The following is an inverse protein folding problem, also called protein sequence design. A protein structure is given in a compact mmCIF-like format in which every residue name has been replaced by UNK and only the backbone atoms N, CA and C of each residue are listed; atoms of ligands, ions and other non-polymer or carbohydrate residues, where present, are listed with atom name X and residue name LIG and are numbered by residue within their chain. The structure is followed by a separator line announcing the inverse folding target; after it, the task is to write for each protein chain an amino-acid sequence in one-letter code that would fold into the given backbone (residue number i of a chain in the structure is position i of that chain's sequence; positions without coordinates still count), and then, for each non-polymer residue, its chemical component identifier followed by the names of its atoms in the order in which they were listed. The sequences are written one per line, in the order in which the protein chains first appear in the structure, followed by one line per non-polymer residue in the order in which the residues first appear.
data_IF_920704161290
#
_entry.id   IF_920704161290
#
_cell.length_a   1.000
_cell.length_b   1.000
_cell.length_c   1.000
_cell.angle_alpha   90.00
_cell.angle_beta   90.00
_cell.angle_gamma   90.00
#
_symmetry.space_group_name_H-M   'P 1'
#
loop_
_entity.id
_entity.type
_entity.pdbx_description
1 polymer ?
#
# COMPACT_ATOMS: atom_id res chain seq x y z
N UNK A 1 -7.31 13.86 -9.14
CA UNK A 1 -8.65 13.26 -9.35
C UNK A 1 -9.74 13.57 -7.79
N UNK A 2 -10.71 13.77 -8.61
CA UNK A 2 -11.61 13.92 -7.34
C UNK A 2 -13.04 14.21 -7.48
N UNK A 3 -13.75 13.64 -6.78
CA UNK A 3 -15.26 13.72 -6.84
C UNK A 3 -15.98 14.42 -7.29
N UNK A 4 -17.26 14.51 -7.48
CA UNK A 4 -18.01 15.38 -8.07
C UNK A 4 -18.45 16.58 -6.40
N UNK A 5 -18.08 18.00 -6.52
CA UNK A 5 -17.76 19.10 -5.18
C UNK A 5 -18.57 20.18 -6.16
N UNK A 6 -19.56 20.14 -7.22
CA UNK A 6 -20.52 20.66 -8.24
C UNK A 6 -22.36 20.80 -8.02
N UNK A 7 -22.36 19.45 -8.25
CA UNK A 7 -23.60 18.79 -8.12
C UNK A 7 -24.47 19.05 -6.73
N UNK A 8 -25.61 19.22 -6.86
CA UNK A 8 -26.75 19.06 -5.49
C UNK A 8 -27.46 17.85 -5.72
N UNK A 9 -27.64 16.97 -5.08
CA UNK A 9 -28.25 15.92 -5.17
C UNK A 9 -29.58 15.65 -4.49
N UNK A 10 -30.74 14.87 -4.83
CA UNK A 10 -31.62 14.44 -4.04
C UNK A 10 -31.34 13.60 -2.61
N UNK A 11 -32.05 13.17 -1.64
CA UNK A 11 -31.87 12.57 -0.65
C UNK A 11 -32.16 11.04 -0.80
N UNK A 12 -30.81 10.11 -0.77
CA UNK A 12 -30.89 9.03 -0.81
C UNK A 12 -30.41 8.83 -2.40
N UNK A 13 -29.44 9.75 -2.94
CA UNK A 13 -28.92 9.68 -4.46
C UNK A 13 -27.37 9.39 -4.41
N UNK A 14 -26.78 8.91 -5.27
CA UNK A 14 -25.39 8.28 -5.35
C UNK A 14 -24.68 9.93 -5.78
N UNK A 15 -23.26 9.67 -4.95
CA UNK A 15 -22.76 10.58 -5.91
C UNK A 15 -21.47 10.39 -6.36
N UNK A 16 -21.56 10.91 -7.76
CA UNK A 16 -20.34 10.70 -9.26
C UNK A 16 -19.05 10.98 -8.31
N UNK A 17 -18.37 9.90 -8.80
CA UNK A 17 -16.65 9.51 -8.37
C UNK A 17 -16.06 9.15 -9.08
N UNK A 18 -14.75 8.63 -9.36
CA UNK A 18 -13.71 8.44 -9.95
C UNK A 18 -12.55 7.15 -9.52
N UNK A 19 -13.13 5.87 -9.86
CA UNK A 19 -12.38 4.70 -9.24
C UNK A 19 -11.29 4.61 -10.82
N UNK A 20 -9.90 4.40 -10.28
CA UNK A 20 -8.51 4.34 -11.20
C UNK A 20 -8.19 3.35 -11.21
N UNK A 21 -8.35 1.82 -12.10
CA UNK A 21 -7.42 0.75 -11.74
C UNK A 21 -6.16 0.84 -12.78
N UNK A 22 -4.98 0.80 -11.93
CA UNK A 22 -3.47 0.93 -13.23
C UNK A 22 -3.51 0.32 -14.11
N UNK A 23 -3.24 0.82 -15.34
CA UNK A 23 -2.02 0.35 -16.26
C UNK A 23 -0.99 0.69 -16.05
N UNK A 24 -0.84 2.03 -15.59
CA UNK A 24 0.28 3.40 -15.08
C UNK A 24 0.26 3.92 -13.96
N UNK A 25 1.72 5.10 -13.73
CA UNK A 25 1.67 5.12 -12.23
C UNK A 25 1.73 7.04 -12.11
N UNK A 26 1.21 6.78 -11.15
CA UNK A 26 1.08 8.25 -10.07
C UNK A 26 1.76 8.10 -7.88
N UNK A 27 2.32 9.01 -7.52
CA UNK A 27 2.73 8.84 -6.27
C UNK A 27 2.51 10.56 -5.39
N UNK A 28 1.84 10.33 -4.52
CA UNK A 28 2.42 11.50 -3.44
C UNK A 28 1.63 12.85 -3.57
N UNK A 29 0.84 13.40 -2.77
CA UNK A 29 0.21 14.50 -2.61
C UNK A 29 -0.58 14.47 -1.25
N UNK A 30 -2.32 15.12 -1.66
CA UNK A 30 -3.36 15.44 -0.48
C UNK A 30 -4.00 13.79 -1.29
N UNK A 31 -4.49 13.48 0.20
CA UNK A 31 -5.32 12.24 0.71
C UNK A 31 -6.63 12.77 0.59
N UNK A 32 -7.70 12.41 -0.12
CA UNK A 32 -8.97 13.00 0.43
C UNK A 32 -9.47 12.26 1.68
N UNK A 33 -10.57 13.55 2.42
CA UNK A 33 -11.23 13.20 3.47
C UNK A 33 -12.50 13.93 3.97
N UNK A 34 -13.26 13.58 4.97
CA UNK A 34 -14.59 14.75 5.24
C UNK A 34 -15.22 13.92 5.76
N UNK A 35 -16.40 13.95 6.26
CA UNK A 35 -17.45 13.43 6.64
C UNK A 35 -18.31 12.92 5.30
N UNK A 36 -18.52 11.82 5.44
CA UNK A 36 -18.79 10.73 4.44
C UNK A 36 -18.45 10.36 3.30
N UNK A 37 -16.84 10.42 3.09
CA UNK A 37 -15.96 10.00 2.54
C UNK A 37 -14.77 9.13 2.64
N UNK A 38 -14.97 7.77 2.31
CA UNK A 38 -14.38 6.79 2.18
C UNK A 38 -13.15 6.80 0.74
N UNK A 39 -12.09 7.50 1.09
CA UNK A 39 -11.06 7.00 0.09
C UNK A 39 -9.58 6.19 0.48
N UNK A 40 -9.36 5.57 -0.76
CA UNK A 40 -8.35 4.45 -0.95
C UNK A 40 -7.67 4.62 -1.28
N UNK A 41 -6.30 4.18 -1.52
CA UNK A 41 -5.29 3.91 -2.26
C UNK A 41 -5.01 2.75 -2.11
N UNK A 42 -4.89 0.97 -2.54
CA UNK A 42 -4.81 -0.07 -2.42
C UNK A 42 -4.50 -0.89 -3.78
N UNK A 43 -3.73 -1.94 -3.43
CA UNK A 43 -4.18 -2.89 -4.47
C UNK A 43 -4.84 -4.29 -4.27
N UNK A 44 -5.00 -4.72 -5.62
CA UNK A 44 -5.72 -5.97 -5.48
C UNK A 44 -5.90 -7.10 -6.58
N UNK A 45 -5.74 -8.51 -6.38
CA UNK A 45 -6.09 -9.29 -7.25
C UNK A 45 -6.69 -9.91 -7.88
N UNK A 46 -7.06 -10.50 -8.94
CA UNK A 46 -8.65 -11.45 -9.25
C UNK A 46 -8.81 -12.52 -8.14
N UNK A 47 -9.84 -12.80 -8.39
CA UNK A 47 -11.06 -13.62 -7.51
C UNK A 47 -10.80 -13.58 -5.68
N UNK A 48 -11.08 -12.04 -5.84
CA UNK A 48 -11.08 -11.53 -4.34
C UNK A 48 -11.77 -12.17 -3.45
N UNK A 49 -11.91 -12.76 -2.45
CA UNK A 49 -10.31 -12.26 -1.63
C UNK A 49 -8.73 -13.14 -1.87
N UNK A 50 -9.42 -13.95 -2.47
CA UNK A 50 -8.37 -15.21 -2.54
C UNK A 50 -6.95 -14.91 -3.36
N UNK A 51 -7.11 -14.11 -4.51
CA UNK A 51 -5.79 -13.72 -4.85
C UNK A 51 -5.61 -12.14 -3.86
N UNK A 52 -5.90 -11.75 -2.92
CA UNK A 52 -5.73 -10.45 -1.94
C UNK A 52 -5.97 -9.32 -2.15
N UNK A 53 -6.15 -8.35 -1.48
CA UNK A 53 -5.85 -7.02 -1.25
C UNK A 53 -5.17 -6.53 -0.29
N UNK A 54 -4.54 -5.27 -0.42
CA UNK A 54 -3.76 -4.40 0.29
C UNK A 54 -3.89 -2.93 0.49
N UNK A 55 -4.01 -2.19 1.85
CA UNK A 55 -4.57 -1.48 1.66
C UNK A 55 -3.57 -0.43 1.92
N UNK A 56 -3.10 0.64 1.36
CA UNK A 56 -1.90 1.02 1.60
C UNK A 56 -2.13 2.67 2.52
N UNK A 57 -3.00 3.39 1.53
CA UNK A 57 -4.24 4.41 2.18
C UNK A 57 -5.24 4.20 2.25
N UNK A 58 -6.18 4.13 3.69
CA UNK A 58 -7.82 3.88 3.55
C UNK A 58 -8.06 4.78 4.98
N UNK A 59 -9.20 5.33 5.16
CA UNK A 59 -10.11 5.41 5.88
C UNK A 59 -11.58 6.42 6.22
N UNK A 60 -11.80 7.08 6.66
CA UNK A 60 -13.23 7.00 6.75
C UNK A 60 -13.87 8.23 7.41
N UNK A 61 -14.63 9.80 6.82
CA UNK A 61 -14.56 10.63 7.45
C UNK A 61 -13.40 11.35 7.68
N UNK A 62 -13.42 11.94 8.92
CA UNK A 62 -12.30 13.46 9.53
C UNK A 62 -11.36 12.29 10.37
N UNK A 63 -11.21 11.20 9.71
CA UNK A 63 -10.32 10.04 10.55
C UNK A 63 -8.97 11.09 10.47
N UNK A 64 -7.92 11.10 11.36
CA UNK A 64 -6.95 11.36 11.57
C UNK A 64 -5.76 10.58 11.17
N UNK A 65 -5.66 9.44 11.14
CA UNK A 65 -4.89 8.52 11.31
C UNK A 65 -5.07 7.74 10.01
N UNK A 66 -4.12 7.25 9.15
CA UNK A 66 -4.25 6.19 8.34
C UNK A 66 -4.42 4.59 8.72
N UNK A 67 -5.49 3.94 8.47
CA UNK A 67 -4.99 2.48 8.37
C UNK A 67 -4.39 1.82 7.00
N UNK A 68 -3.52 0.64 7.25
CA UNK A 68 -3.19 -0.02 6.75
C UNK A 68 -3.74 -1.26 6.96
N UNK A 69 -4.42 -2.04 5.53
CA UNK A 69 -5.31 -3.29 5.89
C UNK A 69 -4.70 -3.94 5.05
N UNK A 70 -5.01 -5.68 5.21
CA UNK A 70 -5.11 -6.72 4.42
C UNK A 70 -6.18 -7.74 4.12
N UNK A 71 -6.54 -8.28 3.48
CA UNK A 71 -7.53 -8.77 2.83
C UNK A 71 -6.94 -10.22 2.22
N UNK A 72 -7.34 -11.30 2.63
CA UNK A 72 -7.23 -12.93 2.12
C UNK A 72 -8.17 -14.06 2.06
N UNK A 73 -7.72 -14.85 1.21
CA UNK A 73 -7.89 -16.26 1.81
C UNK A 73 -7.90 -16.54 3.17
N UNK A 74 -8.77 -17.61 3.82
CA UNK A 74 -8.61 -18.14 5.05
C UNK A 74 -7.12 -18.25 5.35
N UNK A 75 -6.99 -18.42 6.61
CA UNK A 75 -5.02 -18.84 7.07
C UNK A 75 -4.19 -18.35 7.07
N UNK A 76 -4.75 -16.68 7.12
CA UNK A 76 -3.77 -15.76 7.09
C UNK A 76 -3.41 -14.82 8.16
N UNK A 77 -2.78 -14.86 9.23
CA UNK A 77 -2.66 -14.01 9.83
C UNK A 77 -1.49 -12.74 10.33
N UNK A 78 -1.92 -11.26 10.52
CA UNK A 78 -0.90 -11.18 11.18
C UNK A 78 -0.16 -11.43 12.69
N UNK A 79 1.46 -11.01 12.88
CA UNK A 79 2.25 -11.36 14.09
C UNK A 79 2.26 -10.20 14.98
N UNK A 80 1.48 -9.92 15.84
CA UNK A 80 1.56 -9.14 17.12
C UNK A 80 3.22 -9.13 17.61
N UNK A 81 3.45 -10.29 16.91
CA UNK A 81 5.27 -9.68 17.62
C UNK A 81 5.84 -9.14 16.77
N UNK A 82 5.74 -8.78 15.05
CA UNK A 82 6.74 -8.06 14.22
C UNK A 82 6.63 -6.83 15.06
N UNK A 83 7.73 -6.21 14.19
CA UNK A 83 8.48 -4.82 14.66
C UNK A 83 7.82 -3.61 13.31
N UNK A 84 7.20 -3.09 14.07
CA UNK A 84 6.08 -1.83 13.13
C UNK A 84 5.42 -1.15 14.46
N UNK A 85 5.27 0.00 14.20
CA UNK A 85 4.98 1.61 14.55
C UNK A 85 3.72 1.99 15.09
N UNK A 86 3.06 1.48 14.23
CA UNK A 86 1.17 1.62 14.23
C UNK A 86 0.53 0.70 15.15
N UNK A 87 -0.74 0.39 15.38
CA UNK A 87 -1.36 -0.47 16.34
C UNK A 87 -2.41 -1.39 15.40
N UNK A 88 -2.23 -2.45 16.13
CA UNK A 88 -3.54 -3.44 15.18
C UNK A 88 -4.92 -3.14 15.65
N UNK A 89 -5.40 -2.56 15.09
CA UNK A 89 -7.47 -2.38 15.10
C UNK A 89 -8.08 -3.47 16.16
N UNK A 90 -8.30 -2.94 16.56
CA UNK A 90 -9.35 -3.47 17.88
C UNK A 90 -10.67 -3.69 17.66
N UNK A 91 -11.22 -4.36 17.83
CA UNK A 91 -12.93 -4.70 18.58
C UNK A 91 -13.27 -5.28 19.63
N UNK A 92 -13.78 -4.26 20.39
CA UNK A 92 -14.26 -4.65 22.05
C UNK A 92 -12.94 -5.10 22.72
N UNK A 93 -11.97 -4.94 22.38
CA UNK A 93 -10.55 -5.16 23.35
C UNK A 93 -9.99 -6.44 22.74
N UNK A 94 -10.32 -6.75 22.00
CA UNK A 94 -9.30 -8.34 21.09
C UNK A 94 -8.93 -7.43 19.47
N UNK A 95 -7.63 -7.47 19.71
CA UNK A 95 -6.53 -7.42 18.45
C UNK A 95 -6.92 -8.15 17.04
N UNK A 96 -7.56 -7.36 16.62
CA UNK A 96 -8.00 -7.82 14.86
C UNK A 96 -6.70 -8.45 14.05
N UNK A 97 -6.53 -9.98 13.89
CA UNK A 97 -5.09 -10.70 13.32
C UNK A 97 -5.47 -11.12 12.22
N UNK A 98 -7.05 -11.49 12.22
CA UNK A 98 -7.33 -12.46 11.01
C UNK A 98 -7.41 -11.89 9.82
N UNK A 99 -6.53 -11.96 8.73
CA UNK A 99 -6.69 -10.93 7.52
C UNK A 99 -7.90 -11.66 6.34
N UNK A 100 -8.71 -12.59 6.99
CA UNK A 100 -9.69 -13.38 5.75
C UNK A 100 -10.63 -12.13 5.67
N UNK A 101 -10.92 -12.04 4.45
CA UNK A 101 -12.17 -11.31 3.89
C UNK A 101 -13.17 -12.02 3.99
N UNK A 102 -13.42 -13.11 4.32
CA UNK A 102 -14.78 -13.41 4.35
C UNK A 102 -15.10 -13.87 5.91
N UNK A 103 -14.73 -13.46 6.17
CA UNK A 103 -15.21 -13.33 7.96
C UNK A 103 -15.74 -11.91 8.36
N UNK A 104 -15.65 -11.36 9.21
CA UNK A 104 -16.04 -9.73 9.94
C UNK A 104 -16.90 -9.43 9.44
N UNK A 105 -17.51 -9.49 8.67
CA UNK A 105 -18.07 -8.29 7.48
C UNK A 105 -16.66 -7.29 6.79
N UNK A 106 -15.96 -8.68 6.24
CA UNK A 106 -14.76 -7.95 5.40
C UNK A 106 -14.12 -7.11 6.38
N UNK A 107 -13.67 -7.10 7.85
CA UNK A 107 -12.88 -6.27 8.15
C UNK A 107 -11.40 -6.20 7.95
N UNK A 108 -11.36 -7.13 7.17
CA UNK A 108 -9.30 -7.88 7.38
C UNK A 108 -8.23 -7.97 8.20
N UNK A 109 -7.71 -7.49 8.04
CA UNK A 109 -6.43 -7.69 9.64
C UNK A 109 -5.77 -6.10 9.15
N UNK A 110 -6.12 -5.19 10.22
CA UNK A 110 -5.96 -4.23 10.22
C UNK A 110 -4.56 -2.94 10.83
N UNK A 111 -4.00 -2.21 10.66
CA UNK A 111 -2.80 -1.72 11.79
C UNK A 111 -3.44 0.01 11.34
N UNK A 112 -3.39 0.90 12.23
CA UNK A 112 -4.42 2.08 12.01
C UNK A 112 -2.64 2.46 12.87
N UNK A 113 -2.23 3.53 12.07
CA UNK A 113 -0.82 4.28 11.99
C UNK A 113 -0.69 5.21 13.40
N UNK A 114 0.14 5.49 14.09
CA UNK A 114 0.27 6.68 15.00
C UNK A 114 0.61 7.92 14.36
N UNK A 115 0.93 7.88 13.57
CA UNK A 115 0.79 9.89 13.30
C UNK A 115 -0.21 9.84 12.78
N UNK A 116 -0.57 11.52 13.42
CA UNK A 116 -1.60 11.79 12.88
C UNK A 116 -1.29 12.96 11.73
N UNK A 117 -0.23 12.71 11.30
CA UNK A 117 0.98 13.45 10.05
C UNK A 117 1.23 12.05 8.97
N UNK A 118 0.05 11.27 8.87
CA UNK A 118 -0.36 9.94 7.79
C UNK A 118 -1.59 10.00 7.00
N UNK A 119 -2.51 11.06 7.77
CA UNK A 119 -3.89 11.29 6.67
C UNK A 119 -4.38 12.43 7.05
N UNK A 120 -5.60 12.27 6.59
CA UNK A 120 -6.70 13.75 6.52
C UNK A 120 -6.20 15.08 6.91
N UNK A 121 -7.10 15.84 7.62
CA UNK A 121 -6.72 17.56 7.42
C UNK A 121 -5.06 17.71 7.69
N UNK A 122 -4.24 17.32 8.81
CA UNK A 122 -2.67 17.60 9.04
C UNK A 122 -1.49 16.90 8.55
N UNK A 123 -2.40 15.95 7.37
CA UNK A 123 -1.36 15.39 6.66
C UNK A 123 -1.28 16.21 5.19
N UNK A 124 -2.83 17.23 4.57
CA UNK A 124 -2.19 17.92 3.88
C UNK A 124 -2.03 19.16 4.39
N UNK A 125 -2.20 19.69 5.59
CA UNK A 125 -1.91 21.20 5.84
C UNK A 125 -0.11 21.01 5.84
N UNK A 126 0.68 19.66 6.41
CA UNK A 126 1.92 19.76 5.81
C UNK A 126 2.66 19.67 4.62
N UNK A 127 1.62 19.21 3.78
CA UNK A 127 1.52 19.44 2.11
C UNK A 127 1.95 17.81 1.53
N UNK A 128 0.84 17.12 2.10
CA UNK A 128 0.96 15.35 1.95
C UNK A 128 2.10 14.90 2.38
N UNK A 129 3.00 13.89 2.03
CA UNK A 129 3.79 12.64 2.14
C UNK A 129 3.86 11.65 0.74
N UNK A 130 5.19 10.41 1.38
CA UNK A 130 5.46 9.31 0.45
C UNK A 130 4.50 8.13 1.58
N UNK A 131 3.88 7.63 0.71
CA UNK A 131 3.95 6.24 1.05
C UNK A 131 4.67 5.16 0.49
N UNK A 132 4.97 4.16 1.17
CA UNK A 132 5.81 3.00 0.02
C UNK A 132 5.42 2.01 0.52
N UNK A 133 5.05 1.05 -0.01
CA UNK A 133 4.71 -0.50 0.33
C UNK A 133 5.86 -1.47 -0.48
N UNK A 134 6.39 -2.27 0.06
CA UNK A 134 7.41 -3.31 0.10
C UNK A 134 7.15 -4.51 0.08
N UNK A 135 6.65 -5.15 -0.88
CA UNK A 135 6.48 -6.42 -0.70
C UNK A 135 7.43 -7.71 -1.36
N UNK A 136 7.82 -8.43 -0.34
CA UNK A 136 9.10 -9.49 -0.84
C UNK A 136 8.74 -10.98 0.21
N UNK A 137 9.80 -11.64 -0.01
CA UNK A 137 9.91 -12.82 0.69
C UNK A 137 9.88 -13.13 2.20
N UNK A 138 9.79 -11.58 2.70
CA UNK A 138 9.52 -11.61 4.34
C UNK A 138 8.23 -11.17 4.92
N UNK A 139 7.74 -10.27 4.11
CA UNK A 139 6.15 -10.23 4.26
C UNK A 139 5.91 -8.77 3.37
N UNK A 140 5.11 -8.40 3.62
CA UNK A 140 4.31 -7.16 3.35
C UNK A 140 4.24 -5.80 4.17
N UNK A 141 5.14 -5.20 3.97
CA UNK A 141 5.59 -3.67 4.92
C UNK A 141 4.86 -2.19 4.22
N UNK A 142 4.39 -1.74 4.62
CA UNK A 142 4.40 -0.21 4.30
C UNK A 142 4.64 0.85 5.60
N UNK A 143 5.58 2.17 4.91
CA UNK A 143 6.02 2.64 5.32
C UNK A 143 5.31 4.34 5.06
N UNK A 144 4.61 5.14 6.27
CA UNK A 144 4.21 6.79 5.85
C UNK A 144 5.19 7.63 6.07
N UNK A 145 5.43 8.59 5.38
CA UNK A 145 6.69 9.73 5.36
C UNK A 145 5.78 11.02 5.31
N UNK A 146 5.66 11.71 5.98
CA UNK A 146 5.02 13.22 5.80
C UNK A 146 6.01 13.99 5.44
N UNK A 147 5.84 14.86 4.19
CA UNK A 147 6.89 15.81 3.60
C UNK A 147 7.99 16.07 3.86
N UNK A 148 8.26 16.53 4.97
CA UNK A 148 9.43 16.77 5.33
C UNK A 148 10.48 15.58 6.37
N UNK A 149 9.77 14.34 6.26
CA UNK A 149 10.72 13.02 6.74
C UNK A 149 11.05 12.35 5.79
N UNK A 150 10.71 12.36 3.81
CA UNK A 150 10.38 11.98 2.94
C UNK A 150 12.03 11.62 2.75
N UNK A 151 12.34 10.20 2.80
CA UNK A 151 13.91 9.66 2.88
C UNK A 151 14.88 10.12 0.92
N UNK A 152 15.88 10.50 1.13
CA UNK A 152 16.66 11.30 0.15
C UNK A 152 16.70 10.70 -1.20
N UNK A 153 16.44 9.02 -0.81
CA UNK A 153 16.74 7.98 -1.99
C UNK A 153 15.82 7.43 -2.50
N UNK A 154 14.40 7.69 -2.03
CA UNK A 154 13.27 7.89 -2.51
C UNK A 154 13.39 9.06 -3.78
N UNK A 155 13.47 10.27 -3.32
CA UNK A 155 13.44 11.35 -4.07
C UNK A 155 14.77 11.37 -5.59
N UNK A 156 15.86 10.77 -5.25
CA UNK A 156 16.39 10.12 -5.90
C UNK A 156 16.22 9.46 -7.00
N UNK A 157 15.06 7.95 -6.43
CA UNK A 157 14.75 7.48 -7.37
C UNK A 157 15.72 5.77 -7.45
N UNK A 158 16.08 5.97 -6.17
CA UNK A 158 17.11 4.80 -5.80
C UNK A 158 17.25 4.32 -4.09
N UNK A 159 15.12 3.91 -4.19
CA UNK A 159 14.66 3.71 -2.85
C UNK A 159 15.44 2.14 -2.29
N UNK A 160 16.12 2.27 -0.94
CA UNK A 160 16.32 1.53 -0.19
C UNK A 160 15.83 1.28 1.23
N UNK A 161 15.03 0.15 1.52
CA UNK A 161 13.97 -0.01 2.88
C UNK A 161 15.06 -0.16 4.13
N UNK A 162 15.75 -0.70 3.88
CA UNK A 162 16.43 -1.06 4.89
C UNK A 162 17.41 -0.05 5.65
N UNK A 163 17.43 1.49 5.19
CA UNK A 163 17.34 2.16 6.38
C UNK A 163 16.28 3.40 6.62
N UNK A 164 15.53 2.76 6.25
CA UNK A 164 13.93 3.88 6.32
C UNK A 164 13.59 3.91 8.15
N UNK A 165 13.72 3.01 8.36
CA UNK A 165 13.78 2.39 10.20
C UNK A 165 12.39 1.75 9.83
N UNK A 166 11.67 1.32 11.15
CA UNK A 166 10.63 0.53 11.02
C UNK A 166 9.31 1.19 9.86
N UNK A 167 8.47 0.05 9.36
CA UNK A 167 7.37 0.52 8.62
C UNK A 167 6.08 0.66 9.85
N UNK A 168 5.52 1.26 9.15
CA UNK A 168 3.92 1.47 9.32
C UNK A 168 3.52 0.31 10.50
N UNK A 169 2.86 -0.49 9.05
CA UNK A 169 2.63 -2.06 9.49
C UNK A 169 3.12 -2.10 8.68
N UNK A 170 3.16 -3.82 9.09
CA UNK A 170 3.59 -5.45 8.10
C UNK A 170 3.26 -6.56 8.62
N UNK A 171 2.87 -7.17 7.44
CA UNK A 171 2.15 -8.65 7.24
C UNK A 171 3.46 -9.60 6.88
N UNK A 172 3.74 -10.23 8.33
CA UNK A 172 5.14 -10.71 8.34
C UNK A 172 5.11 -12.22 7.51
N UNK A 173 5.61 -12.81 7.08
CA UNK A 173 5.37 -14.11 6.50
C UNK A 173 5.74 -15.19 7.49
N UNK A 174 5.39 -14.46 8.77
CA UNK A 174 5.74 -15.67 9.94
C UNK A 174 4.59 -16.69 10.23
N UNK A 175 3.73 -15.41 9.97
CA UNK A 175 2.14 -15.95 9.71
C UNK A 175 1.50 -15.91 8.56
N UNK A 176 1.58 -15.41 7.85
CA UNK A 176 1.25 -15.45 6.74
C UNK A 176 2.14 -14.76 5.42
N UNK A 177 2.67 -15.99 4.39
CA UNK A 177 3.85 -15.76 3.53
C UNK A 177 2.87 -15.21 2.76
N UNK A 178 3.54 -13.97 2.14
CA UNK A 178 2.90 -13.29 1.24
C UNK A 178 3.16 -13.42 -0.46
N UNK A 179 4.42 -14.69 -0.64
CA UNK A 179 4.92 -15.04 -2.03
C UNK A 179 3.95 -16.35 -2.46
N UNK A 180 3.13 -16.65 -1.64
CA UNK A 180 2.85 -18.49 -1.59
C UNK A 180 0.78 -17.84 -1.85
N UNK A 181 -0.12 -18.35 -2.03
CA UNK A 181 -1.54 -18.22 -2.44
C UNK A 181 -2.47 -17.44 -1.95
N UNK A 182 -1.98 -16.58 -1.49
CA UNK A 182 -2.50 -15.10 -0.60
C UNK A 182 -2.64 -14.04 -1.01
N UNK A 183 -1.70 -13.42 -2.35
CA UNK A 183 -1.07 -12.17 -3.31
C UNK A 183 -1.05 -12.41 -4.23
N UNK A 184 -1.87 -12.42 -5.51
CA UNK A 184 -1.39 -12.69 -6.88
C UNK A 184 -1.95 -11.62 -7.93
N UNK A 185 -0.75 -11.11 -8.58
CA UNK A 185 -1.28 -10.27 -9.53
C UNK A 185 -2.11 -9.41 -9.59
N UNK A 186 -1.50 -7.67 -8.73
CA UNK A 186 -2.39 -7.02 -8.09
C UNK A 186 -2.46 -5.91 -9.21
N UNK A 187 -3.21 -5.54 -9.07
CA UNK A 187 -3.74 -3.94 -9.74
C UNK A 187 -3.62 -2.94 -8.89
N UNK A 188 -2.96 -1.85 -9.47
CA UNK A 188 -3.17 -0.49 -8.05
C UNK A 188 -4.36 0.19 -8.65
N UNK A 189 -5.14 0.35 -7.55
CA UNK A 189 -6.52 1.07 -7.77
C UNK A 189 -6.25 2.42 -6.63
N UNK A 190 -6.88 3.43 -7.28
CA UNK A 190 -7.23 4.71 -6.36
C UNK A 190 -8.70 5.29 -6.48
N UNK A 191 -9.42 5.43 -5.40
CA UNK A 191 -10.63 5.87 -6.05
C UNK A 191 -11.08 6.57 -4.39
N UNK A 192 -12.33 6.99 -4.41
CA UNK A 192 -12.96 7.77 -3.54
C UNK A 192 -14.80 7.30 -3.45
N UNK A 193 -15.00 6.33 -2.72
CA UNK A 193 -16.62 6.18 -2.33
C UNK A 193 -16.91 6.71 -1.74
N UNK A 194 -18.41 6.62 -1.27
CA UNK A 194 -19.00 7.45 -0.30
C UNK A 194 -20.28 6.39 0.63
N UNK A 195 -20.00 6.94 1.90
CA UNK A 195 -20.96 5.95 2.87
C UNK A 195 -20.41 4.70 2.49
N UNK A 196 -21.39 3.99 1.96
CA UNK A 196 -21.08 2.38 1.33
C UNK A 196 -20.89 1.59 3.08
N UNK A 197 -20.62 0.24 3.09
CA UNK A 197 -20.12 -0.68 4.37
C UNK A 197 -19.26 -0.08 5.11
N UNK A 198 -18.32 0.98 5.10
CA UNK A 198 -17.25 1.45 6.32
C UNK A 198 -17.75 2.58 6.68
N UNK A 199 -17.37 3.92 5.83
CA UNK A 199 -18.58 5.20 6.25
C UNK A 199 -20.11 5.64 6.04
N UNK A 200 -21.09 4.06 5.80
CA UNK A 200 -21.78 4.77 5.49
C UNK A 200 -22.73 3.99 7.33
N UNK A 201 -22.04 2.58 7.60
CA UNK A 201 -22.36 2.42 8.95
C UNK A 201 -21.87 2.81 10.11
N UNK A 202 -20.15 4.06 10.06
CA UNK A 202 -19.74 3.90 11.12
C UNK A 202 -19.92 6.38 11.39
N UNK A 203 -21.10 6.32 10.05
CA UNK A 203 -21.02 7.71 9.85
C UNK A 203 -22.07 7.80 11.76
N UNK A 204 -23.01 7.66 11.96
CA UNK A 204 -23.99 7.61 13.11
C UNK A 204 -22.52 7.89 14.48
N UNK A 205 -21.34 7.42 14.36
CA UNK A 205 -20.78 7.43 15.49
C UNK A 205 -19.52 8.11 15.25
N UNK A 206 -19.25 8.90 14.06
CA UNK A 206 -18.20 9.25 13.77
C UNK A 206 -18.01 10.79 14.08
N UNK A 207 -19.18 11.58 14.76
CA UNK A 207 -19.30 13.04 14.97
C UNK A 207 -19.96 14.02 13.95
N UNK A 208 -19.99 13.29 12.61
CA UNK A 208 -20.71 13.65 11.57
C UNK A 208 -22.01 14.63 11.78
N UNK A 209 -22.49 15.77 11.29
CA UNK A 209 -23.69 15.95 11.48
C UNK A 209 -24.65 15.45 9.90
N UNK A 210 -26.22 15.27 10.96
CA UNK A 210 -27.09 14.54 9.94
C UNK A 210 -26.90 13.05 9.86
N UNK A 211 -27.35 12.40 8.57
CA UNK A 211 -26.84 11.15 8.38
C UNK A 211 -26.02 11.07 6.79
N UNK A 212 -25.69 10.36 6.37
CA UNK A 212 -24.55 9.90 5.43
C UNK A 212 -25.01 10.33 4.27
N UNK A 213 -26.63 10.39 3.74
CA UNK A 213 -27.31 10.50 2.33
C UNK A 213 -27.92 12.01 2.34
N UNK A 214 -28.03 12.59 3.45
CA UNK A 214 -28.24 13.96 3.46
C UNK A 214 -26.97 14.48 3.81
N UNK A 215 -25.78 14.49 3.98
CA UNK A 215 -24.33 15.18 3.73
C UNK A 215 -23.87 14.67 2.49
N UNK A 216 -24.31 13.75 1.82
CA UNK A 216 -24.25 13.55 0.34
C UNK A 216 -24.66 14.58 -0.63
N UNK A 217 -25.87 15.03 0.02
CA UNK A 217 -26.75 16.37 -0.86
C UNK A 217 -26.35 17.19 -1.31
N UNK A 218 -25.38 17.87 -0.36
CA UNK A 218 -24.31 19.57 -0.34
C UNK A 218 -23.16 18.91 -1.19
N UNK A 219 -22.86 19.60 -2.12
CA UNK A 219 -21.32 19.22 -3.09
C UNK A 219 -20.16 19.92 -2.15
N UNK A 220 -20.45 20.77 -1.52
CA UNK A 220 -19.34 21.70 -1.01
C UNK A 220 -18.86 21.30 0.13
N UNK A 221 -19.52 19.97 0.61
CA UNK A 221 -19.11 19.28 1.37
C UNK A 221 -17.87 18.71 1.31
N UNK A 222 -17.70 18.57 0.04
CA UNK A 222 -16.31 17.60 -0.49
C UNK A 222 -15.45 18.44 -1.90
N UNK A 223 -15.16 19.24 -0.98
CA UNK A 223 -13.78 20.03 -1.44
C UNK A 223 -12.91 19.76 -1.04
N UNK A 224 -12.72 18.88 -0.22
CA UNK A 224 -11.19 18.03 0.23
C UNK A 224 -11.64 16.63 -0.45
N UNK A 225 -12.26 16.52 -1.03
CA UNK A 225 -12.73 14.77 -1.82
C UNK A 225 -11.76 14.58 -3.17
N UNK A 226 -10.38 15.10 -3.05
CA UNK A 226 -9.50 14.99 -3.96
C UNK A 226 -8.16 14.43 -4.02
N UNK A 227 -8.03 13.35 -4.59
CA UNK A 227 -6.66 13.13 -4.62
C UNK A 227 -5.67 14.08 -5.12
N UNK A 228 -4.88 14.94 -4.83
CA UNK A 228 -3.75 15.31 -5.52
C UNK A 228 -2.47 14.28 -5.78
N UNK A 229 -1.52 14.23 -6.97
CA UNK A 229 -0.64 13.09 -7.00
C UNK A 229 0.84 13.42 -8.07
N UNK A 230 1.65 13.27 -7.75
CA UNK A 230 3.02 13.86 -8.68
C UNK A 230 3.37 12.43 -9.21
N UNK A 231 3.97 11.84 -8.85
CA UNK A 231 4.57 10.36 -9.54
C UNK A 231 4.40 8.97 -9.38
N UNK A 232 4.22 7.77 -9.72
CA UNK A 232 4.72 6.47 -9.05
C UNK A 232 5.79 6.02 -9.68
N UNK A 233 6.63 5.36 -8.79
CA UNK A 233 7.70 4.52 -9.03
C UNK A 233 7.43 2.91 -8.31
N UNK A 234 6.56 2.35 -9.36
CA UNK A 234 7.17 0.97 -8.54
C UNK A 234 8.36 0.01 -8.87
N UNK A 235 9.34 -0.62 -8.38
CA UNK A 235 10.49 -1.03 -8.60
C UNK A 235 10.45 -2.54 -8.59
N UNK A 236 11.31 -3.67 -9.27
CA UNK A 236 11.44 -4.81 -9.28
C UNK A 236 12.94 -5.55 -8.50
N UNK A 237 12.83 -6.23 -7.84
CA UNK A 237 14.21 -6.78 -7.12
C UNK A 237 14.90 -7.26 -9.06
N UNK A 238 16.09 -6.81 -9.29
CA UNK A 238 16.31 -8.08 -10.51
C UNK A 238 17.42 -8.56 -10.12
N UNK A 239 17.50 -10.18 -10.41
CA UNK A 239 18.90 -10.99 -10.01
C UNK A 239 19.60 -10.21 -10.84
N UNK A 240 20.73 -10.22 -10.05
CA UNK A 240 21.80 -9.85 -10.53
C UNK A 240 23.09 -11.59 -11.03
N UNK A 241 22.87 -11.61 -12.15
CA UNK A 241 23.84 -12.74 -12.69
C UNK A 241 25.43 -12.01 -13.21
N UNK A 242 25.96 -12.44 -11.94
CA UNK A 242 27.53 -12.40 -12.45
C UNK A 242 27.97 -13.05 -13.26
N UNK A 243 28.26 -13.25 -14.08
CA UNK A 243 29.14 -14.23 -15.37
C UNK A 243 30.85 -14.67 -14.48
N UNK A 244 31.13 -14.87 -13.74
CA UNK A 244 32.97 -14.86 -13.83
C UNK A 244 33.86 -16.05 -14.82
N UNK A 245 33.83 -15.13 -15.35
CA UNK A 245 34.88 -15.88 -16.68
C UNK A 245 35.84 -16.11 -15.87
N UNK A 246 36.40 -17.45 -15.94
CA UNK A 246 37.46 -18.06 -14.96
C UNK A 246 38.34 -18.37 -16.27
N UNK A 247 39.48 -17.16 -16.05
CA UNK A 247 40.49 -16.97 -17.25
C UNK A 247 41.85 -17.92 -16.82
N UNK A 248 41.83 -18.99 -16.77
CA UNK A 248 42.30 -20.24 -15.80
C UNK A 248 42.31 -21.41 -17.34
N UNK A 249 43.22 -21.16 -18.58
CA UNK A 249 43.38 -21.88 -19.33
C UNK A 249 44.58 -22.55 -18.53
N UNK A 250 44.65 -24.09 -18.88
CA UNK A 250 45.49 -24.99 -18.62
C UNK A 250 45.90 -25.42 -17.26
N UNK A 251 45.90 -26.72 -16.55
CA UNK A 251 46.18 -27.87 -17.73
C UNK A 251 45.58 -29.08 -16.62
N UNK A 252 45.41 -30.34 -17.22
CA UNK A 252 45.03 -31.76 -16.47
C UNK A 252 46.20 -31.80 -15.95
N UNK A 253 46.16 -32.17 -14.43
CA UNK A 253 47.08 -33.28 -13.50
C UNK A 253 46.79 -33.62 -12.50
N UNK A 254 46.51 -35.08 -12.93
CA UNK A 254 46.22 -36.07 -11.68
C UNK A 254 46.96 -36.23 -10.84
N UNK A 255 46.60 -35.87 -9.35
CA UNK A 255 47.04 -36.34 -7.83
C UNK A 255 45.66 -37.08 -7.00
N UNK A 256 46.02 -38.70 -6.68
CA UNK A 256 45.80 -38.84 -5.76
C UNK A 256 45.56 -38.30 -4.56
N UNK A 257 44.96 -37.69 -3.59
CA UNK A 257 45.71 -37.17 -2.34
C UNK A 257 44.35 -36.30 -1.76
N UNK A 258 44.01 -36.65 -0.74
CA UNK A 258 43.14 -35.59 0.18
C UNK A 258 43.91 -34.08 0.69
N UNK A 259 43.22 -33.28 -0.16
CA UNK A 259 43.68 -31.90 0.33
C UNK A 259 42.52 -31.40 0.21
N UNK A 260 41.69 -30.55 1.23
CA UNK A 260 40.84 -29.88 1.44
C UNK A 260 41.61 -27.72 0.44
N UNK A 261 41.87 -27.86 -0.24
CA UNK A 261 42.05 -26.39 -0.98
C UNK A 261 40.58 -25.56 -0.97
N UNK A 262 40.47 -25.10 0.71
CA UNK A 262 39.49 -24.07 0.54
C UNK A 262 40.10 -22.60 -0.22
N UNK A 263 39.42 -22.14 -1.40
CA UNK A 263 39.88 -21.17 -1.67
C UNK A 263 38.51 -20.06 -0.97
N UNK A 264 39.12 -19.99 -0.11
CA UNK A 264 38.20 -18.43 0.63
C UNK A 264 38.59 -17.47 -0.10
N UNK A 265 37.95 -17.13 -1.26
CA UNK A 265 38.22 -15.77 -2.20
C UNK A 265 36.97 -14.82 -1.01
N UNK A 266 37.97 -14.08 0.13
CA UNK A 266 37.43 -13.24 0.87
C UNK A 266 37.13 -11.88 0.13
N UNK A 267 36.22 -11.52 -0.42
CA UNK A 267 35.88 -10.70 -1.19
C UNK A 267 35.06 -9.73 -0.36
N UNK A 268 35.22 -8.69 0.22
CA UNK A 268 33.70 -7.50 0.97
C UNK A 268 33.13 -6.84 -0.19
N UNK A 269 32.80 -7.59 -0.90
CA UNK A 269 31.84 -6.89 -1.66
C UNK A 269 30.27 -7.33 -0.87
N UNK A 270 30.02 -5.72 -0.40
CA UNK A 270 28.61 -5.27 -0.96
C UNK A 270 27.61 -6.04 -1.96
N UNK A 271 26.80 -6.75 -1.82
CA UNK A 271 26.00 -7.53 -2.91
C UNK A 271 24.67 -5.91 -2.84
N UNK A 272 25.02 -5.15 -3.71
CA UNK A 272 24.11 -3.94 -3.97
C UNK A 272 23.15 -4.62 -5.35
N UNK A 273 22.34 -4.73 -4.44
CA UNK A 273 20.78 -4.64 -5.31
C UNK A 273 20.49 -3.65 -5.77
N UNK A 274 20.57 -3.46 -7.10
CA UNK A 274 20.29 -2.33 -8.40
C UNK A 274 18.87 -2.50 -8.65
N UNK A 275 17.51 -1.72 -7.84
CA UNK A 275 16.36 -1.10 -8.47
C UNK A 275 16.21 -0.76 -9.39
N UNK A 276 15.71 -1.33 -10.49
CA UNK A 276 15.40 -0.73 -12.41
C UNK A 276 13.97 -0.09 -11.88
N UNK A 277 13.42 0.99 -12.00
CA UNK A 277 12.23 1.23 -12.27
C UNK A 277 11.83 1.03 -13.46
N UNK A 278 10.60 0.68 -13.60
CA UNK A 278 10.12 0.20 -15.16
C UNK A 278 8.89 1.75 -15.54
N UNK A 279 9.95 2.12 -16.28
CA UNK A 279 9.02 3.85 -16.66
C UNK A 279 8.45 3.47 -17.85
N UNK A 280 7.02 3.17 -17.56
CA UNK A 280 5.93 2.75 -18.51
C UNK A 280 5.81 3.95 -19.01
N UNK A 281 5.96 4.42 -20.06
CA UNK A 281 5.42 5.39 -21.39
C UNK A 281 4.26 4.99 -22.37
N UNK A 282 3.36 5.45 -21.71
CA UNK A 282 2.52 5.69 -23.21
C UNK A 282 1.37 6.87 -22.85
N UNK A 283 0.95 7.55 -24.25
CA UNK A 283 0.29 8.85 -24.26
C UNK A 283 -1.72 7.81 -23.42
N UNK A 284 -2.46 8.97 -23.29
CA UNK A 284 -3.58 8.80 -23.10
C UNK A 284 -4.13 9.61 -23.78
N UNK A 285 -4.93 8.38 -24.91
CA UNK A 285 -6.26 8.90 -26.08
C UNK A 285 -6.79 8.30 -26.60
N UNK A 286 -7.19 7.67 -24.88
CA UNK A 286 -8.75 6.63 -25.51
C UNK A 286 -9.68 6.69 -24.09
N UNK A 287 -10.30 7.56 -23.75
CA UNK A 287 -11.05 7.04 -22.48
C UNK A 287 -12.30 6.21 -22.84
N UNK A 288 -11.63 4.63 -22.54
CA UNK A 288 -12.43 3.62 -22.60
C UNK A 288 -12.84 2.77 -20.82
N UNK A 289 -13.56 3.33 -20.24
CA UNK A 289 -13.66 2.71 -19.09
C UNK A 289 -14.31 1.21 -19.60
N UNK A 290 -14.31 0.19 -19.21
CA UNK A 290 -14.85 -0.63 -19.45
C UNK A 290 -14.78 -1.41 -17.59
N UNK A 291 -16.34 -1.96 -17.66
CA UNK A 291 -16.54 -1.58 -16.02
C UNK A 291 -16.57 -3.69 -15.75
N UNK A 292 -15.77 -4.19 -14.84
CA UNK A 292 -16.20 -5.52 -14.08
C UNK A 292 -16.74 -4.92 -12.76
#
# INVERSE_FOLDING_TARGET
MSADSQTWLPNGSYRDSVRIESYARYDGGIAPWGCGVWPAWWTVGPDWPYNGEIDIIEGVHDNQHNQVAFHTAPDCKMDPSANYTGTISDAGGYQHTDCNGLINSNAGCGVTEWSRASYGPLFDEQGGGVFAMKWDENGIAVWSFFRAAVPEDIGQGTPNPGNWGLPSAILASSQCNPLSRYFNQHSIVFDITFCGDWAGNSYATSGCPGTCDERLMDPTNFVNATWSINYMRVYEKVPLYASLRNSAAGLPSAHTGYYLVAVALLSSGNLYFRFRATLFERPITDNRIELL
#
